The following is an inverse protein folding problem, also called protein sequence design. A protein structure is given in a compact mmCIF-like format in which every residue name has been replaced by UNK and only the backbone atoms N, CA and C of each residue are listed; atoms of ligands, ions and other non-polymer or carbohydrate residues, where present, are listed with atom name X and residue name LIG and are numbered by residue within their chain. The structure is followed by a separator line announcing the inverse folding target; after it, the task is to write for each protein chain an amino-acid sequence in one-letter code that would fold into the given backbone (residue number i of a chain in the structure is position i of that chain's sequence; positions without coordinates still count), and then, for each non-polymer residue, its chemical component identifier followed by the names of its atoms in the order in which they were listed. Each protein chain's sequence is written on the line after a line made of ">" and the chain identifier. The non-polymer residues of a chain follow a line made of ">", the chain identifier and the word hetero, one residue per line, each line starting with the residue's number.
data_IF_234918532021
#
_entry.id   IF_234918532021
#
_cell.length_a   1.000
_cell.length_b   1.000
_cell.length_c   1.000
_cell.angle_alpha   90.00
_cell.angle_beta   90.00
_cell.angle_gamma   90.00
#
_symmetry.space_group_name_H-M   'P 1'
#
loop_
_entity.id
_entity.type
_entity.pdbx_description
1 polymer ?
#
# COMPACT_ATOMS: atom_id res chain seq x y z
N UNK A 1 -26.10 1.18 -16.03
CA UNK A 1 -25.45 0.32 -16.08
C UNK A 1 -23.99 0.61 -16.28
N UNK A 2 -22.82 0.26 -16.08
CA UNK A 2 -21.30 0.69 -16.36
C UNK A 2 -21.20 0.12 -17.93
N UNK A 3 -21.14 1.17 -18.99
CA UNK A 3 -20.74 0.72 -20.58
C UNK A 3 -18.89 1.84 -20.94
N UNK A 4 -18.28 0.94 -21.31
CA UNK A 4 -17.03 1.56 -22.13
C UNK A 4 -17.98 1.92 -23.33
N UNK A 5 -16.80 3.19 -23.65
CA UNK A 5 -17.73 3.43 -25.14
C UNK A 5 -16.48 3.34 -25.76
N UNK A 6 -16.27 2.93 -26.98
CA UNK A 6 -15.36 2.44 -28.13
C UNK A 6 -14.68 3.96 -28.67
N UNK A 7 -15.39 4.82 -28.67
CA UNK A 7 -15.16 5.99 -29.63
C UNK A 7 -14.03 7.31 -28.42
N UNK A 8 -15.12 7.18 -27.58
CA UNK A 8 -14.65 8.12 -26.44
C UNK A 8 -13.61 7.47 -25.63
N UNK A 9 -13.64 6.21 -25.93
CA UNK A 9 -12.39 5.76 -25.20
C UNK A 9 -12.55 6.31 -23.22
N UNK A 10 -13.95 5.76 -22.96
CA UNK A 10 -14.22 6.11 -21.46
C UNK A 10 -15.63 5.44 -21.22
N UNK A 11 -15.34 5.32 -19.66
CA UNK A 11 -16.51 4.84 -19.17
C UNK A 11 -17.67 5.45 -18.63
N UNK A 12 -18.67 5.23 -19.09
CA UNK A 12 -20.02 5.88 -18.81
C UNK A 12 -20.99 4.96 -18.16
N UNK A 13 -21.85 5.25 -16.88
CA UNK A 13 -22.90 5.32 -16.51
C UNK A 13 -24.14 5.70 -17.29
N UNK A 14 -24.98 4.30 -18.04
CA UNK A 14 -25.81 4.71 -18.95
C UNK A 14 -27.10 3.98 -18.65
N UNK A 15 -28.46 4.30 -18.40
CA UNK A 15 -29.59 3.33 -18.31
C UNK A 15 -30.29 3.23 -19.61
N UNK A 16 -29.83 4.37 -21.06
CA UNK A 16 -30.17 4.46 -22.24
C UNK A 16 -29.71 4.93 -23.14
N UNK A 17 -29.40 4.74 -24.18
CA UNK A 17 -28.64 4.92 -25.57
C UNK A 17 -29.53 5.62 -26.60
N UNK A 18 -29.52 6.29 -27.37
CA UNK A 18 -29.86 6.74 -28.75
C UNK A 18 -29.28 6.05 -29.44
N UNK A 19 -30.49 5.29 -30.70
CA UNK A 19 -29.67 4.63 -31.67
C UNK A 19 -30.33 5.18 -32.93
N UNK A 20 -29.94 5.04 -34.34
CA UNK A 20 -31.05 4.62 -35.38
C UNK A 20 -32.43 4.15 -35.61
N UNK A 21 -32.71 3.30 -34.32
CA UNK A 21 -34.04 2.64 -33.91
C UNK A 21 -34.63 3.24 -33.07
N UNK A 22 -33.97 4.80 -32.44
CA UNK A 22 -34.99 5.47 -30.88
C UNK A 22 -33.88 4.74 -30.05
N UNK A 23 -34.26 5.62 -28.63
CA UNK A 23 -34.37 4.93 -27.61
C UNK A 23 -34.04 3.50 -26.92
N UNK A 24 -33.42 2.84 -26.61
CA UNK A 24 -32.96 1.52 -26.02
C UNK A 24 -32.51 1.54 -24.66
N UNK A 25 -33.23 1.12 -24.11
CA UNK A 25 -32.63 0.50 -22.30
C UNK A 25 -31.57 -0.19 -22.23
N UNK A 26 -30.32 -0.19 -22.02
CA UNK A 26 -28.97 -0.82 -22.08
C UNK A 26 -29.03 -2.21 -21.09
N UNK A 27 -30.16 -2.10 -19.76
CA UNK A 27 -30.24 -3.76 -19.51
C UNK A 27 -30.74 -4.30 -20.35
N UNK A 28 -31.81 -4.32 -21.01
CA UNK A 28 -32.26 -5.16 -22.00
C UNK A 28 -31.22 -6.05 -22.83
N UNK A 29 -30.12 -5.59 -23.59
CA UNK A 29 -29.29 -5.68 -24.40
C UNK A 29 -28.10 -6.44 -23.69
N UNK A 30 -27.70 -7.74 -24.96
CA UNK A 30 -26.50 -8.13 -24.80
C UNK A 30 -25.35 -7.97 -24.87
N UNK A 31 -24.24 -8.53 -24.66
CA UNK A 31 -22.94 -7.82 -25.08
C UNK A 31 -22.93 -7.63 -27.07
N UNK A 32 -23.38 -8.63 -27.79
CA UNK A 32 -23.00 -8.45 -29.40
C UNK A 32 -23.94 -7.28 -29.38
N UNK A 33 -25.21 -6.90 -28.72
CA UNK A 33 -25.91 -5.43 -29.07
C UNK A 33 -25.32 -4.66 -28.78
N UNK A 34 -24.84 -4.48 -27.07
CA UNK A 34 -23.86 -3.09 -26.97
C UNK A 34 -22.76 -3.08 -28.27
N UNK A 35 -21.92 -3.56 -28.28
CA UNK A 35 -21.14 -3.79 -29.40
C UNK A 35 -21.28 -3.17 -30.73
N UNK A 36 -22.38 -3.85 -31.41
CA UNK A 36 -23.49 -2.88 -32.46
C UNK A 36 -22.76 -1.78 -32.50
N UNK A 37 -23.26 -0.95 -31.08
CA UNK A 37 -23.88 0.41 -31.21
C UNK A 37 -22.78 1.16 -30.45
N UNK A 38 -21.63 0.63 -30.33
CA UNK A 38 -20.59 1.45 -29.93
C UNK A 38 -20.11 1.15 -28.78
N UNK A 39 -20.32 0.50 -28.04
CA UNK A 39 -20.49 0.60 -26.25
C UNK A 39 -19.53 -1.61 -25.96
N UNK A 40 -19.03 -1.56 -24.73
CA UNK A 40 -18.92 -2.79 -24.30
C UNK A 40 -19.24 -3.14 -22.75
N UNK A 41 -19.44 -4.03 -22.36
CA UNK A 41 -19.93 -4.04 -21.00
C UNK A 41 -19.01 -4.09 -20.32
N UNK A 42 -18.74 -2.84 -18.96
CA UNK A 42 -17.75 -3.07 -18.16
C UNK A 42 -18.47 -3.70 -17.26
N UNK A 43 -17.03 -5.44 -16.95
CA UNK A 43 -17.21 -5.82 -15.96
C UNK A 43 -16.33 -5.63 -14.74
N UNK A 44 -16.06 -5.47 -13.16
CA UNK A 44 -14.94 -4.77 -12.40
C UNK A 44 -15.15 -5.97 -11.37
N UNK A 45 -14.06 -6.48 -10.93
CA UNK A 45 -14.38 -6.92 -9.93
C UNK A 45 -14.03 -6.48 -9.12
N UNK A 46 -14.61 -7.52 -7.62
CA UNK A 46 -13.88 -6.42 -6.56
C UNK A 46 -12.56 -6.58 -5.72
N UNK A 47 -12.60 -5.40 -4.96
CA UNK A 47 -10.90 -5.07 -4.62
C UNK A 47 -10.72 -6.01 -3.55
N UNK A 48 -9.32 -6.92 -3.73
CA UNK A 48 -8.86 -8.46 -2.97
C UNK A 48 -8.87 -7.62 -2.23
N UNK A 49 -9.34 -8.30 -0.50
CA UNK A 49 -8.95 -7.83 0.64
C UNK A 49 -8.18 -8.87 0.95
N UNK A 50 -7.21 -8.59 2.26
CA UNK A 50 -6.58 -9.55 3.23
C UNK A 50 -5.32 -9.54 2.14
N UNK A 51 -4.99 -8.94 1.36
CA UNK A 51 -3.47 -9.54 0.69
C UNK A 51 -2.36 -9.26 1.14
N UNK A 52 -2.25 -8.65 2.66
CA UNK A 52 -0.92 -9.20 2.82
C UNK A 52 0.16 -8.07 2.91
N UNK A 53 0.45 -7.15 4.10
CA UNK A 53 1.57 -6.40 4.05
C UNK A 53 3.04 -6.32 2.70
N UNK A 54 3.02 -6.94 2.63
CA UNK A 54 4.01 -7.10 1.32
C UNK A 54 3.77 -7.24 -0.10
N UNK A 55 2.66 -7.21 -0.10
CA UNK A 55 2.02 -6.96 -1.69
C UNK A 55 0.92 -6.02 -1.86
N UNK A 56 0.92 -5.60 -2.86
CA UNK A 56 0.00 -4.47 -3.41
C UNK A 56 -1.25 -4.90 -4.45
N UNK A 57 -2.23 -4.93 -4.60
CA UNK A 57 -3.39 -4.96 -5.65
C UNK A 57 -3.48 -3.56 -6.95
N UNK A 58 -2.61 -4.44 -7.96
CA UNK A 58 -2.25 -3.55 -9.09
C UNK A 58 -3.79 -3.70 -9.61
N UNK A 59 -4.39 -2.46 -10.09
CA UNK A 59 -5.30 -2.29 -11.32
C UNK A 59 -4.81 -2.93 -12.46
N UNK A 60 -5.45 -3.85 -13.01
CA UNK A 60 -5.45 -4.95 -14.40
C UNK A 60 -6.54 -3.81 -15.28
N UNK A 61 -6.47 -4.18 -16.35
CA UNK A 61 -7.55 -3.54 -17.46
C UNK A 61 -7.34 -4.76 -18.73
N UNK A 62 -8.34 -5.76 -18.81
CA UNK A 62 -8.58 -6.51 -20.09
C UNK A 62 -9.73 -6.33 -21.10
N UNK A 63 -9.40 -5.55 -21.74
CA UNK A 63 -10.57 -5.22 -22.97
C UNK A 63 -10.05 -6.42 -23.85
N UNK A 64 -11.66 -6.95 -24.00
CA UNK A 64 -11.97 -7.43 -25.04
C UNK A 64 -12.82 -7.71 -25.97
N UNK A 65 -13.33 -8.31 -27.31
CA UNK A 65 -14.03 -7.70 -28.61
C UNK A 65 -15.17 -7.25 -27.89
N UNK A 66 -15.63 -7.97 -26.90
CA UNK A 66 -16.80 -7.36 -26.40
C UNK A 66 -17.02 -6.84 -25.33
N UNK A 67 -16.28 -6.68 -24.02
CA UNK A 67 -16.30 -6.57 -22.66
C UNK A 67 -14.86 -5.60 -22.30
N UNK A 68 -15.41 -4.97 -20.97
CA UNK A 68 -14.31 -3.94 -20.76
C UNK A 68 -13.43 -4.73 -19.35
N UNK A 69 -12.96 -5.22 -18.87
CA UNK A 69 -12.68 -5.86 -17.66
C UNK A 69 -11.87 -5.03 -17.01
N UNK A 70 -11.96 -4.89 -15.55
CA UNK A 70 -11.34 -3.90 -14.65
C UNK A 70 -11.13 -5.30 -13.34
N UNK A 71 -10.20 -5.98 -12.98
CA UNK A 71 -9.85 -6.47 -12.23
C UNK A 71 -8.18 -5.91 -11.62
N UNK A 72 -7.85 -6.63 -10.75
CA UNK A 72 -7.08 -6.60 -9.75
C UNK A 72 -6.07 -7.76 -10.50
N UNK A 73 -4.88 -7.75 -10.21
CA UNK A 73 -3.77 -8.71 -9.90
C UNK A 73 -2.85 -8.50 -8.54
N UNK A 74 -2.64 -9.47 -7.42
CA UNK A 74 -1.49 -8.80 -6.31
C UNK A 74 -0.61 -9.20 -6.70
N UNK A 75 0.50 -8.28 -6.60
CA UNK A 75 2.10 -8.74 -6.73
C UNK A 75 2.85 -8.18 -5.85
N UNK A 76 3.92 -8.45 -5.50
CA UNK A 76 5.16 -8.11 -4.34
C UNK A 76 4.85 -6.37 -4.69
N UNK A 77 5.11 -5.89 -3.53
CA UNK A 77 5.21 -4.02 -3.77
C UNK A 77 6.52 -3.95 -3.94
N UNK A 78 6.86 -3.04 -4.73
CA UNK A 78 8.53 -2.42 -5.02
C UNK A 78 8.95 -2.57 -3.64
N UNK A 79 10.39 -2.32 -4.07
CA UNK A 79 11.42 -2.37 -3.26
C UNK A 79 11.60 -0.50 -2.36
N UNK A 80 11.01 -0.07 -3.17
CA UNK A 80 10.61 1.22 -2.73
C UNK A 80 9.63 1.62 -1.90
N UNK A 81 8.54 0.64 -2.24
CA UNK A 81 7.12 0.55 -0.88
C UNK A 81 7.76 -0.16 0.18
N UNK A 82 8.04 -1.15 -0.27
CA UNK A 82 8.63 -2.00 0.58
C UNK A 82 9.59 -1.26 2.14
N UNK A 83 10.72 -0.27 1.29
CA UNK A 83 11.36 0.23 2.62
C UNK A 83 10.44 1.14 3.29
N UNK A 84 9.62 1.93 2.47
CA UNK A 84 9.04 3.23 3.35
C UNK A 84 8.20 2.61 4.18
N UNK A 85 7.37 0.92 3.74
CA UNK A 85 6.64 0.24 5.08
C UNK A 85 7.21 -0.41 6.26
N UNK A 86 8.71 -0.82 6.12
CA UNK A 86 9.24 -0.91 6.94
C UNK A 86 10.09 0.49 7.93
N UNK A 87 10.38 1.46 7.69
CA UNK A 87 10.28 2.66 8.00
C UNK A 87 9.83 2.88 8.78
N UNK A 88 8.00 2.93 8.13
CA UNK A 88 6.94 3.14 9.26
C UNK A 88 6.75 2.20 10.27
N UNK A 89 6.76 1.30 10.02
CA UNK A 89 6.57 -0.09 11.30
C UNK A 89 7.90 -0.17 12.16
N UNK A 90 9.26 0.55 11.65
CA UNK A 90 10.54 0.77 13.12
C UNK A 90 9.84 1.50 13.86
N UNK A 91 9.57 2.80 13.18
CA UNK A 91 9.15 3.83 13.75
C UNK A 91 7.92 4.01 14.81
N UNK A 92 6.83 3.16 14.34
CA UNK A 92 5.78 2.85 15.50
C UNK A 92 6.30 1.72 16.57
N UNK A 93 7.41 1.22 16.21
CA UNK A 93 7.84 0.00 17.62
C UNK A 93 8.54 1.22 18.47
N UNK A 94 9.43 1.87 17.57
CA UNK A 94 10.06 2.85 18.59
C UNK A 94 9.17 4.21 19.77
N UNK A 95 8.25 4.47 18.52
CA UNK A 95 7.20 4.69 19.38
C UNK A 95 6.40 4.49 20.67
N UNK A 96 5.76 3.31 20.37
CA UNK A 96 5.17 2.01 21.18
C UNK A 96 6.13 1.44 22.77
N UNK A 97 7.40 1.84 22.35
CA UNK A 97 8.25 1.70 23.72
C UNK A 97 8.57 2.85 24.18
N UNK A 98 8.19 3.98 23.57
CA UNK A 98 8.56 5.13 24.05
C UNK A 98 7.13 5.47 25.10
N UNK A 99 5.94 5.10 24.71
CA UNK A 99 4.26 5.79 24.90
C UNK A 99 4.86 4.31 26.21
N UNK A 100 5.13 3.35 26.70
CA UNK A 100 5.39 2.45 27.57
C UNK A 100 5.98 2.67 28.67
N UNK A 101 6.50 3.43 28.66
CA UNK A 101 7.90 4.71 29.69
C UNK A 101 6.77 6.04 29.52
N UNK A 102 5.36 6.11 29.12
CA UNK A 102 4.53 7.68 29.65
C UNK A 102 5.20 8.64 28.43
N UNK A 103 5.46 8.87 27.01
CA UNK A 103 6.08 9.60 26.49
C UNK A 103 5.16 9.31 25.59
N UNK A 104 4.70 10.79 24.47
CA UNK A 104 3.89 10.59 23.29
C UNK A 104 4.67 9.74 22.66
N UNK A 105 5.96 9.55 21.88
CA UNK A 105 6.77 9.30 21.20
C UNK A 105 8.29 8.90 21.02
N UNK A 106 9.10 8.52 20.57
CA UNK A 106 9.94 8.40 20.84
C UNK A 106 11.16 9.78 20.92
N UNK A 107 10.74 10.67 20.17
CA UNK A 107 10.94 12.17 19.75
C UNK A 107 10.63 12.54 21.14
N UNK A 108 9.83 12.92 22.03
CA UNK A 108 9.74 13.23 23.22
C UNK A 108 10.38 12.69 24.25
N UNK A 109 10.69 11.38 24.04
CA UNK A 109 11.50 10.55 25.18
C UNK A 109 12.92 11.03 24.94
N UNK A 110 13.63 10.75 23.98
CA UNK A 110 14.47 11.57 23.76
C UNK A 110 15.00 13.23 23.35
N UNK A 111 13.61 14.04 23.81
CA UNK A 111 13.93 15.51 23.71
C UNK A 111 14.73 15.83 24.75
N UNK A 112 14.51 15.21 26.11
CA UNK A 112 14.91 15.49 27.87
C UNK A 112 16.22 15.09 27.71
N UNK A 113 16.93 14.80 26.71
CA UNK A 113 18.21 14.19 26.79
C UNK A 113 19.21 15.80 26.90
N UNK A 114 18.96 16.69 26.20
CA UNK A 114 19.75 17.63 25.94
C UNK A 114 19.58 18.88 27.01
N UNK A 115 18.77 18.95 28.24
CA UNK A 115 18.62 19.56 29.38
C UNK A 115 18.63 18.81 30.52
N UNK A 116 19.01 19.53 31.65
CA UNK A 116 19.35 19.13 32.78
C UNK A 116 17.83 19.04 33.21
N UNK A 117 17.29 17.95 34.28
CA UNK A 117 16.42 17.17 33.98
C UNK A 117 15.90 15.73 34.82
N UNK A 118 14.83 15.42 35.39
CA UNK A 118 15.09 14.08 35.84
C UNK A 118 14.65 12.90 34.79
N UNK A 119 14.52 13.34 33.93
CA UNK A 119 14.51 12.84 32.72
C UNK A 119 15.24 11.97 31.77
N UNK A 120 16.58 13.13 31.84
CA UNK A 120 17.67 12.92 30.82
C UNK A 120 18.12 11.51 30.67
N UNK A 121 18.57 11.43 31.68
CA UNK A 121 19.48 9.87 31.77
C UNK A 121 18.66 8.72 31.12
N UNK A 122 17.08 9.22 31.37
CA UNK A 122 16.33 7.89 30.14
C UNK A 122 15.97 8.50 28.76
N UNK A 123 16.22 9.45 28.55
CA UNK A 123 16.01 9.97 27.74
C UNK A 123 17.74 10.09 26.34
N UNK A 124 18.71 10.12 27.53
CA UNK A 124 20.19 9.60 26.68
C UNK A 124 19.71 7.87 26.68
N UNK A 125 19.21 7.07 26.80
CA UNK A 125 18.89 6.09 26.75
C UNK A 125 17.97 5.71 25.50
N UNK A 126 16.89 6.01 25.32
CA UNK A 126 16.39 6.30 24.44
C UNK A 126 16.95 6.90 23.03
N UNK A 127 17.65 8.05 23.35
CA UNK A 127 18.39 8.38 22.28
C UNK A 127 19.32 7.93 21.11
N UNK A 128 19.99 6.73 22.24
CA UNK A 128 21.12 5.92 21.78
C UNK A 128 20.39 4.09 21.22
N UNK A 129 19.37 3.90 21.93
CA UNK A 129 19.09 2.86 20.97
C UNK A 129 18.25 2.96 19.76
N UNK A 130 17.67 4.37 19.75
CA UNK A 130 16.76 4.82 18.45
C UNK A 130 17.95 4.83 17.45
N UNK A 131 19.35 5.33 17.64
CA UNK A 131 20.60 5.65 16.89
C UNK A 131 20.93 4.26 16.43
N UNK A 132 20.55 3.40 17.21
CA UNK A 132 21.20 1.89 16.99
C UNK A 132 20.20 1.08 15.93
N UNK A 133 19.05 1.16 16.01
CA UNK A 133 18.13 0.91 15.42
C UNK A 133 18.49 1.29 13.93
N UNK A 134 18.24 2.27 13.72
CA UNK A 134 18.28 3.09 13.00
C UNK A 134 19.38 2.45 11.87
N UNK A 135 20.67 3.06 12.58
CA UNK A 135 21.87 2.08 12.10
C UNK A 135 21.57 0.94 11.08
N UNK A 136 21.23 -0.06 12.76
CA UNK A 136 20.80 -1.47 11.47
C UNK A 136 20.06 -1.49 10.51
N UNK A 137 19.01 -0.75 10.74
CA UNK A 137 17.73 -0.92 9.86
C UNK A 137 17.94 -0.54 8.40
N UNK A 138 18.88 0.49 8.32
CA UNK A 138 20.07 1.31 6.90
C UNK A 138 20.42 0.67 6.66
N UNK A 139 21.59 -0.52 7.32
CA UNK A 139 22.53 -1.44 7.06
C UNK A 139 21.67 -2.64 6.27
N UNK A 140 19.92 -3.27 6.95
CA UNK A 140 19.69 -4.24 6.38
C UNK A 140 19.23 -3.86 4.81
N UNK A 141 18.42 -2.41 5.25
CA UNK A 141 17.90 -2.22 3.38
C UNK A 141 18.81 -1.87 2.76
N UNK A 142 20.36 -1.29 2.76
CA UNK A 142 21.36 -1.02 1.77
C UNK A 142 22.07 -2.19 1.46
N UNK A 143 21.69 -3.80 1.92
CA UNK A 143 21.99 -5.11 1.85
C UNK A 143 21.10 -5.83 0.78
N UNK A 144 19.66 -5.26 1.44
CA UNK A 144 18.68 -5.60 0.01
C UNK A 144 18.75 -5.54 -0.77
N UNK A 145 18.86 -3.83 -0.79
CA UNK A 145 18.88 -3.12 -2.40
C UNK A 145 20.54 -3.87 -3.15
N UNK A 146 21.51 -3.64 -2.61
CA UNK A 146 22.89 -4.42 -2.96
C UNK A 146 22.84 -5.86 -3.50
N UNK A 147 21.56 -6.99 -3.38
CA UNK A 147 21.42 -8.03 -3.42
C UNK A 147 22.52 -9.14 -2.40
N UNK A 148 22.68 -8.71 -1.28
CA UNK A 148 23.47 -9.15 -0.25
C UNK A 148 22.97 -9.81 0.70
N UNK A 149 21.48 -9.33 1.17
CA UNK A 149 20.33 -10.02 1.63
C UNK A 149 19.23 -10.16 1.14
N UNK A 150 18.50 -11.18 1.12
CA UNK A 150 16.92 -11.59 0.28
C UNK A 150 16.14 -10.78 1.35
N UNK A 151 14.59 -9.99 0.26
CA UNK A 151 13.82 -9.78 0.68
C UNK A 151 13.26 -10.22 1.64
N UNK A 152 12.67 -10.20 3.03
CA UNK A 152 11.83 -10.45 4.07
C UNK A 152 10.60 -11.12 3.78
N UNK A 153 10.65 -12.55 4.55
CA UNK A 153 8.54 -12.13 4.14
C UNK A 153 7.94 -12.46 4.32
N UNK A 154 7.94 -10.80 5.67
CA UNK A 154 7.31 -10.76 6.19
C UNK A 154 8.21 -9.18 6.86
N UNK A 155 7.50 -7.84 7.34
CA UNK A 155 8.06 -7.40 7.82
C UNK A 155 8.28 -7.90 9.56
N UNK A 156 7.77 -8.52 9.94
CA UNK A 156 8.15 -9.24 11.11
C UNK A 156 9.67 -10.21 11.26
N UNK A 157 9.71 -10.62 10.12
CA UNK A 157 11.44 -11.07 9.78
C UNK A 157 12.53 -10.38 9.81
N UNK A 158 11.76 -9.14 8.93
CA UNK A 158 12.46 -7.95 8.66
C UNK A 158 13.32 -7.29 10.08
N UNK A 159 12.85 -7.39 11.08
CA UNK A 159 13.27 -7.42 12.71
C UNK A 159 13.82 -8.20 12.84
N UNK A 160 14.38 -9.28 12.58
CA UNK A 160 15.14 -10.15 13.22
C UNK A 160 16.86 -9.76 13.23
N UNK A 161 17.36 -9.75 14.43
CA UNK A 161 18.53 -9.01 14.67
C UNK A 161 17.90 -7.29 15.13
N UNK A 162 17.08 -6.78 15.21
CA UNK A 162 16.89 -5.53 15.30
C UNK A 162 17.17 -5.25 17.28
N UNK A 163 18.13 -4.72 17.56
CA UNK A 163 18.40 -3.94 18.77
C UNK A 163 17.66 -3.93 19.25
N UNK A 164 18.09 -4.09 20.68
CA UNK A 164 17.01 -4.46 21.96
C UNK A 164 16.86 -3.12 22.16
N UNK A 165 15.70 -2.32 23.45
CA UNK A 165 15.83 -1.30 24.22
C UNK A 165 16.24 -2.10 25.43
N UNK A 166 17.36 -1.90 26.57
CA UNK A 166 18.21 -2.50 27.58
C UNK A 166 17.92 -0.94 28.59
N UNK A 167 16.43 -1.45 29.47
CA UNK A 167 15.83 -0.76 30.31
C UNK A 167 17.43 -0.49 31.88
#
# INVERSE_FOLDING_TARGET
>A
MKLYNVKTKQIQSKDIIETSKGLLYVSFLNDDELVLYGYKRVIEDAYPLDIGEMNEAVRIIKETDKTYHIGYEVHRKSLEDLETAFKIFVQDILDTKAKEHGYDSIVSACSYAGYDNDFRAEGEKFGVWRAHIWQWGYALLADIKAGRKQIPTSLEEALEGMPKFND
#
